data_IF_899230178994
#
_entry.id   IF_899230178994
#
_cell.length_a   1.000
_cell.length_b   1.000
_cell.length_c   1.000
_cell.angle_alpha   90.00
_cell.angle_beta   90.00
_cell.angle_gamma   90.00
#
_symmetry.space_group_name_H-M   'P 1'
#
loop_
_entity.id
_entity.type
_entity.pdbx_description
1 polymer ?
#
# COMPACT_ATOMS: atom_id res chain seq x y z
N UNK A 1 16.19 3.51 4.17
CA UNK A 1 16.45 2.22 3.07
C UNK A 1 16.93 1.10 4.00
N UNK A 2 18.02 1.21 4.66
CA UNK A 2 18.51 0.04 5.38
C UNK A 2 18.12 -0.32 6.33
N UNK A 3 17.00 0.28 7.29
CA UNK A 3 16.01 -0.22 7.96
C UNK A 3 14.64 -1.09 7.18
N UNK A 4 14.37 -1.14 5.60
CA UNK A 4 13.30 -1.37 4.93
C UNK A 4 14.07 -2.75 4.17
N UNK A 5 15.85 -2.62 4.01
CA UNK A 5 16.38 -3.98 3.48
C UNK A 5 16.19 -4.90 4.53
N UNK A 6 16.84 -4.62 6.05
CA UNK A 6 16.51 -5.26 6.97
C UNK A 6 15.65 -5.75 7.45
N UNK A 7 14.48 -5.57 7.54
CA UNK A 7 12.95 -5.73 7.56
C UNK A 7 12.81 -6.83 6.52
N UNK A 8 13.50 -6.84 4.98
CA UNK A 8 13.26 -7.80 4.21
C UNK A 8 14.00 -8.92 4.41
N UNK A 9 15.20 -8.89 5.15
CA UNK A 9 16.21 -10.04 5.64
C UNK A 9 15.08 -10.98 6.37
N UNK A 10 14.68 -9.81 7.45
CA UNK A 10 14.13 -10.82 8.56
C UNK A 10 12.87 -11.60 8.18
N UNK A 11 11.46 -10.87 7.52
CA UNK A 11 10.70 -11.75 6.92
C UNK A 11 11.18 -12.64 6.10
N UNK A 12 12.67 -12.97 5.38
CA UNK A 12 12.53 -13.34 4.72
C UNK A 12 13.20 -15.06 5.60
N UNK A 13 14.13 -14.55 6.65
CA UNK A 13 14.12 -15.69 8.06
C UNK A 13 13.09 -16.43 8.61
N UNK A 14 11.96 -15.44 8.90
CA UNK A 14 11.20 -16.28 9.56
C UNK A 14 9.99 -16.80 8.57
N UNK A 15 9.65 -16.40 7.25
CA UNK A 15 8.81 -16.95 6.18
C UNK A 15 8.68 -17.86 5.15
N UNK A 16 10.36 -17.58 5.06
CA UNK A 16 11.02 -18.41 3.70
C UNK A 16 10.14 -17.44 2.11
N UNK A 17 8.77 -17.12 2.02
CA UNK A 17 8.50 -16.55 1.11
C UNK A 17 8.06 -15.16 1.16
N UNK A 18 8.96 -14.07 0.52
CA UNK A 18 8.28 -13.18 0.63
C UNK A 18 8.35 -12.11 -0.85
N UNK A 19 7.47 -11.50 -1.25
CA UNK A 19 6.99 -10.36 -2.14
C UNK A 19 7.12 -8.85 -1.53
N UNK A 20 8.21 -8.32 -2.06
CA UNK A 20 8.28 -7.19 -1.53
C UNK A 20 7.60 -5.69 -2.32
N UNK A 21 6.78 -4.93 -1.79
CA UNK A 21 5.59 -3.57 -2.39
C UNK A 21 5.92 -2.38 -1.53
N UNK A 22 6.13 -1.21 -2.13
CA UNK A 22 5.74 -0.21 -2.06
C UNK A 22 6.49 0.84 -2.09
N UNK A 23 7.19 2.07 -1.91
CA UNK A 23 7.87 2.71 -2.45
C UNK A 23 9.69 2.43 -2.48
N UNK A 24 9.60 1.65 -2.19
CA UNK A 24 11.66 0.99 -1.85
C UNK A 24 11.91 0.05 -3.15
N UNK A 25 10.37 -0.79 -3.40
CA UNK A 25 10.04 -1.36 -4.76
C UNK A 25 9.80 -0.65 -6.25
N UNK A 26 10.18 0.66 -6.52
CA UNK A 26 10.27 1.28 -7.26
C UNK A 26 12.02 1.50 -7.44
N UNK A 27 12.63 0.83 -6.75
CA UNK A 27 14.05 0.54 -7.04
C UNK A 27 14.33 -1.11 -6.96
N UNK A 28 14.01 -1.65 -7.89
CA UNK A 28 13.84 -3.12 -7.71
C UNK A 28 15.56 -3.96 -8.13
N UNK A 29 15.93 -3.00 -8.58
CA UNK A 29 17.70 -3.45 -8.75
C UNK A 29 18.40 -3.43 -7.54
N UNK A 30 18.00 -2.56 -6.46
CA UNK A 30 18.60 -1.94 -4.94
C UNK A 30 18.31 -3.12 -4.18
N UNK A 31 17.09 -4.22 -4.42
CA UNK A 31 16.34 -4.58 -3.34
C UNK A 31 16.77 -6.58 -3.71
N UNK A 32 16.79 -6.29 -5.75
CA UNK A 32 17.18 -7.70 -6.18
C UNK A 32 18.57 -7.95 -5.60
N UNK A 33 19.66 -7.17 -5.60
CA UNK A 33 20.69 -6.97 -5.05
C UNK A 33 21.02 -7.43 -4.28
N UNK A 34 20.21 -7.18 -2.80
CA UNK A 34 20.76 -7.17 -1.68
C UNK A 34 19.67 -8.73 -0.81
N UNK A 35 18.98 -8.75 -1.66
CA UNK A 35 17.93 -10.02 -1.00
C UNK A 35 17.60 -10.62 -2.48
N UNK A 36 18.18 -11.58 -3.29
CA UNK A 36 17.77 -12.21 -4.45
C UNK A 36 16.86 -13.18 -4.64
N UNK A 37 16.55 -13.57 -3.23
CA UNK A 37 15.95 -14.54 -3.19
C UNK A 37 13.94 -14.36 -3.05
N UNK A 38 13.95 -12.91 -2.86
CA UNK A 38 12.34 -12.10 -3.13
C UNK A 38 11.71 -12.87 -4.22
N UNK A 39 10.65 -13.11 -4.13
CA UNK A 39 9.50 -14.05 -4.95
C UNK A 39 9.49 -12.46 -6.35
N UNK A 40 8.80 -11.26 -5.87
CA UNK A 40 9.07 -10.71 -6.88
C UNK A 40 8.95 -9.21 -5.76
N UNK A 41 8.96 -7.96 -6.98
CA UNK A 41 9.37 -6.75 -6.28
C UNK A 41 8.45 -5.85 -7.26
N UNK A 42 7.81 -4.90 -6.56
CA UNK A 42 6.78 -4.33 -7.48
C UNK A 42 6.57 -2.72 -6.84
N UNK A 43 6.87 -1.87 -7.64
CA UNK A 43 6.62 -0.83 -6.62
C UNK A 43 5.20 -0.10 -5.98
N UNK A 44 5.21 1.06 -5.75
CA UNK A 44 3.71 1.58 -4.93
C UNK A 44 2.51 1.58 -5.88
N UNK A 45 1.46 1.59 -5.23
CA UNK A 45 0.09 1.29 -6.19
C UNK A 45 -0.13 -0.16 -6.96
N UNK A 46 0.74 -0.80 -6.72
CA UNK A 46 1.04 -2.05 -7.70
C UNK A 46 -0.21 -3.06 -7.22
N UNK A 47 -0.97 -3.00 -7.28
CA UNK A 47 -1.94 -3.69 -6.75
C UNK A 47 -2.14 -5.37 -7.05
N UNK A 48 -2.79 -5.14 -8.47
CA UNK A 48 -2.77 -5.98 -9.41
C UNK A 48 -1.79 -6.61 -9.43
N UNK A 49 -0.57 -6.48 -9.79
CA UNK A 49 0.57 -6.83 -9.88
C UNK A 49 1.01 -7.72 -8.87
N UNK A 50 0.86 -7.09 -7.09
CA UNK A 50 1.32 -7.87 -6.36
C UNK A 50 0.37 -9.01 -6.34
N UNK A 51 -1.31 -9.56 -6.32
CA UNK A 51 -1.92 -10.04 -6.82
C UNK A 51 -1.15 -11.21 -8.11
N UNK A 52 -1.12 -10.96 -8.84
CA UNK A 52 -0.31 -11.50 -9.64
C UNK A 52 0.71 -12.12 -9.27
N UNK A 53 1.74 -11.38 -8.35
CA UNK A 53 2.67 -12.46 -8.02
C UNK A 53 2.77 -13.36 -7.17
N UNK A 54 1.39 -13.24 -6.23
CA UNK A 54 0.87 -13.95 -5.30
C UNK A 54 0.41 -15.08 -6.08
N UNK A 55 -0.27 -14.89 -7.02
CA UNK A 55 -1.29 -16.06 -7.45
C UNK A 55 -0.64 -16.98 -8.70
N UNK A 56 0.78 -16.46 -9.14
CA UNK A 56 1.82 -17.53 -9.71
C UNK A 56 2.37 -18.49 -8.90
N UNK A 57 2.68 -17.92 -7.53
CA UNK A 57 3.33 -19.12 -6.26
C UNK A 57 2.03 -19.64 -5.43
N UNK A 58 0.69 -18.84 -5.02
CA UNK A 58 -0.73 -19.36 -4.72
C UNK A 58 -1.86 -19.26 -5.53
N UNK A 59 -1.91 -20.37 -6.31
CA UNK A 59 -3.11 -20.48 -7.22
C UNK A 59 -4.65 -19.68 -6.38
N UNK A 60 -4.85 -19.24 -6.82
CA UNK A 60 -6.51 -18.71 -6.18
C UNK A 60 -7.26 -20.06 -5.46
N UNK A 61 -7.42 -20.76 -4.34
CA UNK A 61 -8.62 -21.58 -4.67
C UNK A 61 -9.65 -21.25 -4.67
N UNK A 62 -10.68 -22.00 -5.62
CA UNK A 62 -11.84 -21.58 -5.49
C UNK A 62 -12.87 -22.25 -4.41
N UNK A 63 -13.06 -21.27 -3.61
CA UNK A 63 -14.01 -21.04 -2.51
C UNK A 63 -14.69 -19.58 -2.41
N UNK A 64 -16.26 -20.42 -2.83
CA UNK A 64 -17.61 -19.25 -3.42
C UNK A 64 -17.84 -18.27 -2.15
N UNK A 65 -17.32 -18.70 -0.54
CA UNK A 65 -17.52 -18.02 0.52
C UNK A 65 -16.81 -16.90 1.23
N UNK A 66 -15.31 -17.30 0.37
CA UNK A 66 -14.48 -16.48 1.37
C UNK A 66 -14.21 -15.40 0.48
N UNK A 67 -14.41 -15.36 -0.65
CA UNK A 67 -14.45 -14.16 -1.40
C UNK A 67 -15.13 -12.78 -1.03
N UNK A 68 -16.04 -12.61 0.37
CA UNK A 68 -16.81 -11.99 0.30
C UNK A 68 -15.78 -10.79 1.44
N UNK A 69 -14.81 -9.68 0.40
CA UNK A 69 -14.69 -8.55 1.48
C UNK A 69 -15.22 -7.75 1.99
N UNK A 70 -15.78 -7.42 3.24
CA UNK A 70 -16.54 -6.74 4.00
C UNK A 70 -16.77 -5.48 3.41
N UNK A 71 -17.72 -4.95 3.13
CA UNK A 71 -18.01 -3.19 2.78
C UNK A 71 -17.44 -2.44 2.75
N UNK A 72 -16.99 -2.05 4.37
CA UNK A 72 -16.37 -1.59 4.67
C UNK A 72 -14.51 -1.93 4.86
N UNK A 73 -14.21 -3.16 4.04
CA UNK A 73 -13.07 -3.60 3.75
C UNK A 73 -12.39 -4.08 5.02
N UNK A 74 -10.96 -4.84 4.74
CA UNK A 74 -10.81 -5.47 5.85
C UNK A 74 -9.45 -4.35 6.22
N UNK A 75 -9.07 -3.96 7.74
CA UNK A 75 -8.50 -2.83 8.28
C UNK A 75 -7.64 -3.60 9.14
N UNK A 76 -6.11 -3.66 9.20
CA UNK A 76 -4.76 -3.53 9.93
C UNK A 76 -4.62 -2.51 11.09
N UNK A 77 -5.66 -1.87 11.03
CA UNK A 77 -5.57 -0.79 12.04
C UNK A 77 -6.37 -1.30 13.25
N UNK A 78 -6.07 -1.09 14.94
CA UNK A 78 -6.92 -1.12 15.83
C UNK A 78 -8.85 -0.73 15.44
N UNK A 79 -9.52 -1.14 15.96
CA UNK A 79 -11.05 -0.44 15.58
C UNK A 79 -11.58 0.70 15.56
N UNK A 80 -10.94 1.24 16.92
CA UNK A 80 -11.09 2.95 17.18
C UNK A 80 -10.72 3.51 15.83
N UNK A 81 -9.54 3.52 15.13
CA UNK A 81 -9.16 4.51 14.10
C UNK A 81 -8.63 3.80 12.67
N UNK A 82 -8.56 4.91 12.08
CA UNK A 82 -8.47 4.59 9.92
C UNK A 82 -7.59 5.78 9.60
N UNK A 83 -6.85 5.56 8.65
CA UNK A 83 -6.72 6.32 7.83
C UNK A 83 -7.33 5.99 6.48
N UNK A 84 -7.80 7.84 6.31
CA UNK A 84 -8.41 8.10 4.96
C UNK A 84 -7.54 9.18 4.08
N UNK A 85 -6.71 8.11 3.12
CA UNK A 85 -6.30 8.72 1.77
C UNK A 85 -7.08 9.40 1.00
N UNK A 86 -7.14 11.02 1.09
CA UNK A 86 -7.86 12.15 0.17
C UNK A 86 -6.95 12.46 -1.24
N UNK A 87 -5.56 12.10 -1.43
CA UNK A 87 -4.84 12.38 -2.83
C UNK A 87 -3.80 11.32 -2.12
N UNK A 88 -3.09 11.59 -3.68
CA UNK A 88 -1.50 10.83 -4.08
C UNK A 88 -0.42 11.88 -4.68
N UNK A 89 0.60 11.99 -4.77
CA UNK A 89 1.66 12.55 -5.49
C UNK A 89 1.51 13.95 -4.86
N UNK A 90 2.22 14.83 -5.19
CA UNK A 90 2.42 15.79 -5.40
C UNK A 90 2.84 16.94 -6.68
N UNK A 91 1.95 18.22 -6.43
CA UNK A 91 2.56 18.97 -7.58
C UNK A 91 3.84 19.86 -6.85
N UNK A 92 4.20 20.30 -5.46
CA UNK A 92 4.85 21.01 -4.93
C UNK A 92 6.47 20.77 -5.82
N UNK A 93 7.19 21.49 -6.51
CA UNK A 93 8.91 20.59 -6.79
C UNK A 93 10.13 21.40 -5.27
N UNK A 94 10.14 20.90 -4.82
CA UNK A 94 10.76 20.90 -3.34
C UNK A 94 11.87 20.23 -3.75
N UNK A 95 12.87 21.29 -3.46
CA UNK A 95 14.20 20.92 -4.32
C UNK A 95 15.23 19.44 -3.59
N UNK A 96 14.28 19.27 -2.70
CA UNK A 96 14.66 17.79 -1.14
C UNK A 96 13.65 17.05 -1.82
N UNK A 97 12.75 17.02 -2.52
CA UNK A 97 11.29 16.03 -2.34
C UNK A 97 11.28 14.89 -3.60
N UNK A 98 11.44 13.92 -3.19
CA UNK A 98 11.66 12.95 -4.41
C UNK A 98 10.38 12.85 -4.80
N UNK A 99 9.37 12.98 -3.85
CA UNK A 99 7.78 12.52 -4.60
C UNK A 99 7.62 12.46 -5.60
N UNK A 100 7.41 13.82 -6.19
CA UNK A 100 7.03 13.59 -7.75
C UNK A 100 7.37 13.00 -8.94
N UNK A 101 8.72 12.30 -8.63
CA UNK A 101 9.62 11.58 -9.72
C UNK A 101 9.27 10.00 -8.67
N UNK A 102 8.97 9.84 -8.03
CA UNK A 102 8.53 8.60 -7.70
C UNK A 102 6.97 8.11 -7.30
N UNK A 103 6.49 9.10 -7.08
CA UNK A 103 4.99 8.89 -7.07
C UNK A 103 4.16 10.10 -7.77
N UNK A 104 4.41 10.67 -8.82
CA UNK A 104 3.82 11.62 -9.58
C UNK A 104 3.02 12.75 -9.43
N UNK A 105 2.94 13.33 -10.14
CA UNK A 105 1.97 14.71 -9.86
C UNK A 105 0.59 14.24 -9.24
N UNK A 106 0.00 15.13 -8.42
CA UNK A 106 -0.80 15.33 -7.53
C UNK A 106 -2.20 14.64 -8.50
N UNK A 107 -2.47 13.96 -8.01
CA UNK A 107 -4.13 13.02 -8.04
C UNK A 107 -4.84 13.09 -6.72
N UNK A 108 -5.83 14.27 -6.73
CA UNK A 108 -6.59 13.99 -5.77
C UNK A 108 -8.27 12.99 -5.89
N UNK A 109 -8.84 12.71 -5.07
CA UNK A 109 -9.74 11.60 -4.99
C UNK A 109 -11.09 12.24 -5.22
N UNK A 110 -12.18 11.89 -6.01
CA UNK A 110 -13.59 12.80 -5.93
C UNK A 110 -14.17 12.30 -4.57
N UNK A 111 -14.84 13.68 -4.17
CA UNK A 111 -15.30 13.99 -2.69
C UNK A 111 -16.22 12.66 -2.18
N UNK A 112 -16.79 12.74 -3.22
CA UNK A 112 -18.27 11.46 -2.96
C UNK A 112 -17.01 9.58 -2.69
N UNK A 113 -16.44 9.28 -3.61
CA UNK A 113 -15.75 8.44 -2.90
C UNK A 113 -15.10 8.48 -1.44
N UNK A 114 -14.25 9.56 -1.47
CA UNK A 114 -13.87 10.06 -0.19
C UNK A 114 -15.16 10.22 1.12
N UNK A 115 -15.95 10.39 0.81
CA UNK A 115 -17.06 10.75 1.61
C UNK A 115 -17.82 9.05 2.01
N UNK A 116 -18.16 8.70 0.94
CA UNK A 116 -18.51 7.16 1.02
C UNK A 116 -17.33 6.19 1.97
N UNK A 117 -16.24 6.11 2.00
CA UNK A 117 -15.68 5.56 2.39
C UNK A 117 -15.13 6.09 3.96
N UNK A 118 -15.46 7.23 4.33
CA UNK A 118 -15.74 7.85 5.27
C UNK A 118 -16.76 7.18 6.41
N UNK A 119 -18.07 7.68 5.67
CA UNK A 119 -19.51 7.53 6.09
C UNK A 119 -19.35 5.49 6.86
N UNK A 120 -18.20 4.50 5.79
CA UNK A 120 -18.10 2.96 6.07
C UNK A 120 -17.92 2.79 7.00
N UNK A 121 -16.52 3.65 6.79
CA UNK A 121 -15.42 3.45 8.12
C UNK A 121 -16.43 3.75 9.52
N UNK A 122 -16.94 5.01 9.84
CA UNK A 122 -17.96 5.62 10.69
C UNK A 122 -19.01 4.66 11.67
N UNK A 123 -19.53 3.66 9.87
CA UNK A 123 -20.88 2.69 10.62
C UNK A 123 -20.03 1.44 10.75
N UNK A 124 -18.69 1.65 10.87
CA UNK A 124 -18.12 0.21 11.14
C UNK A 124 -16.96 0.31 12.32
N UNK A 125 -17.84 1.35 13.27
CA UNK A 125 -17.67 1.30 14.84
C UNK A 125 -16.02 2.51 14.47
N UNK A 126 -15.64 3.19 13.64
CA UNK A 126 -14.31 4.00 13.82
C UNK A 126 -14.62 5.25 14.90
N UNK A 127 -13.87 6.08 15.73
CA UNK A 127 -14.13 6.57 16.20
C UNK A 127 -13.11 8.28 15.79
N UNK A 128 -12.05 8.00 15.03
CA UNK A 128 -11.06 8.92 14.79
C UNK A 128 -10.54 8.29 13.09
N UNK A 129 -10.68 9.44 12.50
CA UNK A 129 -10.69 9.15 10.54
C UNK A 129 -9.46 10.24 10.69
N UNK A 130 -7.76 9.64 10.67
CA UNK A 130 -6.88 10.24 10.21
C UNK A 130 -6.78 10.95 8.72
N UNK A 131 -7.19 11.79 8.11
CA UNK A 131 -6.70 12.09 6.73
C UNK A 131 -5.23 12.40 6.66
N UNK A 132 -5.01 11.63 5.34
CA UNK A 132 -3.71 11.50 5.09
C UNK A 132 -3.44 12.06 3.64
N UNK A 133 -2.59 12.64 3.03
CA UNK A 133 -1.89 12.94 1.43
C UNK A 133 -0.76 13.44 1.90
N UNK A 134 -0.08 13.38 0.49
CA UNK A 134 1.71 13.94 0.92
C UNK A 134 1.39 15.39 0.97
N UNK A 135 0.20 16.36 0.68
CA UNK A 135 -0.46 17.60 0.39
C UNK A 135 -1.46 17.59 1.04
N UNK A 136 -1.71 17.75 2.09
CA UNK A 136 -3.39 17.67 2.29
C UNK A 136 -3.60 19.65 1.98
N UNK A 137 -3.16 20.26 1.64
CA UNK A 137 -3.09 21.62 1.64
C UNK A 137 -4.02 21.68 -0.29
N UNK A 138 -3.56 21.17 -0.82
CA UNK A 138 -3.75 21.35 -2.15
C UNK A 138 -5.18 21.06 -3.03
#
# INVERSE_FOLDING_TARGET
MEESLDAIGEALAENGKVIVTGCLGAKDDVVLAAHPQVLAVTGPHATEEVMHAVHKHLPKPHDPFVDLVPPQGIRLTPQHYAYLKISEGCNHRCTFCIIPSMRGDLVSRPIHEVMREAEALAESGVKEILVISQDTSA
#
